data_IF_554483217600
#
_entry.id   IF_554483217600
#
_cell.length_a   1.000
_cell.length_b   1.000
_cell.length_c   1.000
_cell.angle_alpha   90.00
_cell.angle_beta   90.00
_cell.angle_gamma   90.00
#
_symmetry.space_group_name_H-M   'P 1'
#
loop_
_entity.id
_entity.type
_entity.pdbx_description
1 polymer ?
#
# COMPACT_ATOMS: atom_id res chain seq x y z
N UNK A 1 19.15 -11.98 -26.47
CA UNK A 1 18.92 -12.14 -25.42
C UNK A 1 19.02 -13.12 -24.64
N UNK A 2 20.33 -14.14 -24.73
CA UNK A 2 20.47 -15.18 -24.31
C UNK A 2 20.53 -15.79 -22.59
N UNK A 3 20.07 -15.03 -21.66
CA UNK A 3 20.08 -14.66 -20.15
C UNK A 3 18.43 -15.23 -19.62
N UNK A 4 18.40 -16.28 -18.73
CA UNK A 4 17.22 -16.22 -18.22
C UNK A 4 17.14 -14.92 -16.91
N UNK A 5 15.51 -14.59 -16.81
CA UNK A 5 15.78 -13.58 -15.62
C UNK A 5 15.81 -14.14 -14.57
N UNK A 6 16.44 -13.61 -13.28
CA UNK A 6 16.96 -13.93 -12.03
C UNK A 6 15.29 -14.28 -11.54
N UNK A 7 15.53 -15.46 -10.36
CA UNK A 7 14.08 -15.93 -9.94
C UNK A 7 13.71 -15.66 -9.25
N UNK A 8 14.11 -14.43 -8.57
CA UNK A 8 13.53 -13.71 -7.88
C UNK A 8 13.01 -12.02 -8.43
N UNK A 9 13.16 -11.78 -9.92
CA UNK A 9 12.98 -10.58 -10.14
C UNK A 9 11.02 -10.74 -10.28
N UNK A 10 10.66 -9.76 -10.13
CA UNK A 10 9.45 -8.92 -10.08
C UNK A 10 9.52 -7.51 -11.15
N UNK A 11 9.21 -8.06 -12.64
CA UNK A 11 9.31 -6.64 -13.25
C UNK A 11 8.60 -5.42 -13.17
N UNK A 12 7.11 -6.49 -12.90
CA UNK A 12 5.80 -5.37 -13.21
C UNK A 12 5.27 -5.58 -11.60
N UNK A 13 4.52 -4.25 -11.15
CA UNK A 13 3.72 -3.68 -10.28
C UNK A 13 2.51 -3.49 -11.34
N UNK A 14 1.34 -3.89 -9.92
CA UNK A 14 0.07 -3.29 -10.23
C UNK A 14 0.05 -2.32 -9.27
N UNK A 15 -0.79 -1.48 -9.97
CA UNK A 15 -1.80 0.22 -9.12
C UNK A 15 -2.90 -0.16 -9.34
N UNK A 16 -3.80 0.48 -8.26
CA UNK A 16 -4.91 1.17 -8.88
C UNK A 16 -5.19 2.49 -8.21
N UNK A 17 -6.30 3.25 -8.59
CA UNK A 17 -6.67 4.12 -8.12
C UNK A 17 -8.17 4.48 -7.60
N UNK A 18 -8.61 3.72 -7.98
CA UNK A 18 -10.22 3.25 -8.08
C UNK A 18 -10.76 2.93 -6.32
N UNK A 19 -11.26 3.97 -5.78
CA UNK A 19 -12.01 3.96 -4.74
C UNK A 19 -10.27 4.37 -3.23
N UNK A 20 -9.61 5.07 -4.14
CA UNK A 20 -8.16 5.68 -3.42
C UNK A 20 -8.18 7.24 -3.98
N UNK A 21 -8.70 7.60 -5.23
CA UNK A 21 -8.65 8.87 -5.74
C UNK A 21 -9.96 10.02 -5.43
N UNK A 22 -9.52 10.52 -4.67
CA UNK A 22 -10.43 11.52 -4.25
C UNK A 22 -10.41 13.25 -4.76
N UNK A 23 -9.81 13.19 -5.47
CA UNK A 23 -9.78 14.14 -6.78
C UNK A 23 -10.68 14.91 -7.40
N UNK A 24 -11.61 15.55 -6.79
CA UNK A 24 -12.89 16.13 -7.75
C UNK A 24 -13.81 14.84 -7.13
N UNK A 25 -13.83 14.32 -6.49
CA UNK A 25 -14.88 13.07 -6.04
C UNK A 25 -15.24 12.76 -4.51
N UNK A 26 -15.83 13.91 -4.17
CA UNK A 26 -16.73 13.66 -2.70
C UNK A 26 -17.25 12.34 -1.92
N UNK A 27 -17.06 11.91 -3.29
CA UNK A 27 -18.16 10.24 -2.75
C UNK A 27 -16.80 9.09 -2.57
N UNK A 28 -15.82 9.35 -2.88
CA UNK A 28 -14.76 8.15 -2.57
C UNK A 28 -14.15 8.82 -0.99
N UNK A 29 -14.82 8.02 -0.32
CA UNK A 29 -14.51 8.37 1.30
C UNK A 29 -13.39 7.23 1.90
N UNK A 30 -13.52 7.49 3.05
CA UNK A 30 -12.40 6.43 4.39
C UNK A 30 -13.26 4.85 4.13
N UNK A 31 -14.48 5.07 3.98
CA UNK A 31 -15.17 3.80 4.38
C UNK A 31 -15.54 3.16 2.55
N UNK A 32 -15.56 3.97 1.96
CA UNK A 32 -15.28 3.74 0.25
C UNK A 32 -13.80 2.66 0.13
N UNK A 33 -12.84 3.17 0.41
CA UNK A 33 -11.50 2.97 0.08
C UNK A 33 -10.91 1.83 1.09
N UNK A 34 -11.44 1.91 2.13
CA UNK A 34 -11.97 0.25 2.87
C UNK A 34 -12.49 -0.73 2.18
N UNK A 35 -13.34 -0.85 1.87
CA UNK A 35 -14.16 -1.55 1.03
C UNK A 35 -13.52 -2.06 -0.16
N UNK A 36 -13.10 -1.07 -1.17
CA UNK A 36 -12.16 -1.56 -2.21
C UNK A 36 -10.93 -2.57 -1.84
N UNK A 37 -10.23 -1.46 -0.74
CA UNK A 37 -9.07 -2.79 -0.36
C UNK A 37 -9.60 -4.10 0.09
N UNK A 38 -10.50 -4.15 0.49
CA UNK A 38 -11.00 -5.74 1.02
C UNK A 38 -11.98 -6.24 -0.02
N UNK A 39 -12.45 -5.86 -0.97
CA UNK A 39 -12.79 -6.68 -2.08
C UNK A 39 -11.76 -7.10 -2.92
N UNK A 40 -10.84 -6.44 -2.88
CA UNK A 40 -9.02 -6.67 -3.46
C UNK A 40 -8.66 -8.14 -2.98
N UNK A 41 -8.28 -7.70 -1.37
CA UNK A 41 -8.29 -8.90 -0.81
C UNK A 41 -8.82 -9.98 -0.79
N UNK A 42 -10.04 -10.01 -1.10
CA UNK A 42 -10.96 -10.90 -0.88
C UNK A 42 -10.59 -11.64 -2.10
N UNK A 43 -11.21 -11.72 -3.59
CA UNK A 43 -11.02 -11.77 -4.78
C UNK A 43 -9.31 -12.48 -4.81
N UNK A 44 -8.27 -11.91 -4.35
CA UNK A 44 -6.84 -12.35 -4.18
C UNK A 44 -7.14 -13.76 -3.56
N UNK A 45 -7.53 -13.60 -2.08
CA UNK A 45 -7.52 -14.84 -1.36
C UNK A 45 -8.44 -16.21 -1.92
N UNK A 46 -9.38 -15.65 -2.59
CA UNK A 46 -10.24 -16.70 -3.47
C UNK A 46 -9.68 -17.39 -4.56
N UNK A 47 -8.94 -16.41 -5.49
CA UNK A 47 -7.74 -17.26 -6.90
C UNK A 47 -6.46 -17.98 -6.01
N UNK A 48 -6.03 -17.23 -4.98
CA UNK A 48 -5.18 -18.29 -4.11
C UNK A 48 -5.66 -19.40 -3.70
N UNK A 49 -6.80 -19.72 -3.00
CA UNK A 49 -7.14 -21.09 -2.78
C UNK A 49 -7.71 -21.76 -3.73
N UNK A 50 -8.25 -21.44 -4.65
CA UNK A 50 -8.77 -21.69 -6.66
C UNK A 50 -7.16 -22.88 -6.66
N UNK A 51 -6.32 -22.14 -6.70
CA UNK A 51 -5.05 -22.38 -7.42
C UNK A 51 -3.87 -23.40 -6.59
N UNK A 52 -4.10 -23.09 -5.15
CA UNK A 52 -3.75 -24.04 -4.58
C UNK A 52 -4.59 -25.50 -4.50
N UNK A 53 -6.08 -25.28 -4.56
CA UNK A 53 -7.08 -26.79 -4.70
C UNK A 53 -6.71 -27.44 -5.54
N UNK A 54 -6.13 -26.95 -6.60
CA UNK A 54 -5.75 -27.65 -7.70
C UNK A 54 -3.72 -28.54 -7.75
N UNK A 55 -3.50 -27.32 -7.09
CA UNK A 55 -1.98 -27.96 -6.81
C UNK A 55 -2.67 -29.03 -5.80
N UNK A 56 -2.96 -29.06 -4.93
CA UNK A 56 -3.20 -29.93 -3.50
C UNK A 56 -3.36 -31.11 -4.31
N UNK A 57 -4.52 -31.03 -5.39
CA UNK A 57 -5.23 -32.66 -5.66
C UNK A 57 -4.03 -32.98 -6.87
N UNK A 58 -3.33 -32.25 -7.07
CA UNK A 58 -2.40 -33.14 -8.33
C UNK A 58 -1.17 -33.15 -7.53
N UNK A 59 -0.22 -32.82 -6.71
CA UNK A 59 0.54 -33.64 -5.40
C UNK A 59 0.35 -34.59 -4.53
N UNK A 60 0.45 -35.73 -5.55
CA UNK A 60 0.29 -37.22 -4.56
C UNK A 60 1.72 -37.77 -4.11
N UNK A 61 2.85 -37.41 -4.40
CA UNK A 61 3.84 -37.95 -4.40
C UNK A 61 4.54 -38.38 -3.14
N UNK A 62 4.56 -39.20 -2.92
CA UNK A 62 5.20 -40.10 -1.27
C UNK A 62 6.56 -39.91 -0.84
N UNK A 63 7.38 -39.08 -1.72
CA UNK A 63 9.02 -38.84 -1.10
C UNK A 63 8.58 -37.04 -1.28
N UNK A 64 8.86 -36.60 0.21
CA UNK A 64 9.23 -35.77 0.56
C UNK A 64 11.06 -35.01 1.49
N UNK A 65 11.10 -34.22 1.28
CA UNK A 65 12.40 -34.00 2.68
C UNK A 65 11.48 -33.73 3.65
N UNK A 66 12.52 -33.83 4.85
CA UNK A 66 12.85 -34.14 6.17
C UNK A 66 12.00 -32.88 6.58
N UNK A 67 12.44 -31.84 5.90
CA UNK A 67 11.64 -30.50 6.02
C UNK A 67 10.26 -30.41 6.67
N UNK A 68 9.59 -31.37 5.13
CA UNK A 68 8.11 -31.17 5.28
C UNK A 68 7.76 -32.56 6.06
N UNK A 69 8.43 -33.73 5.97
CA UNK A 69 8.08 -34.81 6.93
C UNK A 69 7.98 -34.17 8.65
N UNK A 70 9.09 -33.74 8.79
CA UNK A 70 9.37 -33.11 10.64
C UNK A 70 7.83 -32.20 10.76
N UNK A 71 6.50 -31.58 10.08
CA UNK A 71 6.25 -31.07 9.84
C UNK A 71 4.56 -32.22 9.62
N UNK A 72 4.68 -32.89 8.95
CA UNK A 72 3.13 -33.52 8.82
C UNK A 72 3.14 -34.48 9.29
N UNK A 73 4.37 -35.04 9.90
CA UNK A 73 4.40 -36.66 10.38
C UNK A 73 4.93 -37.69 9.10
N UNK A 74 3.82 -38.89 9.55
CA UNK A 74 4.09 -39.94 8.55
C UNK A 74 2.51 -39.67 7.88
N UNK A 75 2.96 -39.68 6.58
CA UNK A 75 2.04 -39.07 5.22
C UNK A 75 2.34 -40.00 4.40
N UNK A 76 1.39 -40.44 3.29
CA UNK A 76 1.18 -41.32 2.04
C UNK A 76 1.25 -40.02 1.12
N UNK A 77 0.70 -39.06 1.56
CA UNK A 77 0.91 -37.61 0.46
C UNK A 77 1.17 -36.38 1.14
N UNK A 78 2.46 -36.11 1.65
CA UNK A 78 3.06 -35.00 2.70
C UNK A 78 2.83 -33.56 2.39
N UNK A 79 3.25 -33.38 0.69
CA UNK A 79 2.80 -31.97 0.16
C UNK A 79 1.30 -31.81 0.41
N UNK A 80 0.11 -32.90 -0.28
CA UNK A 80 -1.44 -32.31 0.25
C UNK A 80 -1.24 -32.15 1.98
N UNK A 81 -0.83 -32.81 2.70
CA UNK A 81 -0.66 -32.66 4.46
C UNK A 81 -0.60 -31.08 4.24
N UNK A 82 0.96 -30.66 4.05
CA UNK A 82 1.28 -29.85 4.28
C UNK A 82 0.61 -28.29 3.40
N UNK A 83 0.34 -28.62 2.57
CA UNK A 83 -0.38 -27.12 2.11
C UNK A 83 -1.73 -26.90 2.35
N UNK A 84 -2.18 -27.70 2.81
CA UNK A 84 -4.07 -27.57 3.33
C UNK A 84 -4.21 -26.10 4.67
N UNK A 85 -3.27 -26.43 5.48
CA UNK A 85 -3.41 -25.17 6.02
C UNK A 85 -3.02 -23.83 5.33
N UNK A 86 -2.50 -23.86 4.38
CA UNK A 86 -2.11 -22.32 3.86
C UNK A 86 -3.25 -22.44 3.04
N UNK A 87 -4.08 -23.25 1.79
CA UNK A 87 -5.58 -23.44 1.23
C UNK A 87 -6.51 -22.69 2.26
N UNK A 88 -6.89 -23.65 3.32
CA UNK A 88 -7.51 -22.89 4.71
C UNK A 88 -7.31 -21.44 5.33
N UNK A 89 -6.14 -21.26 5.28
CA UNK A 89 -5.85 -19.94 5.50
C UNK A 89 -6.42 -19.10 4.47
N UNK A 90 -6.50 -18.96 3.41
CA UNK A 90 -7.15 -18.58 2.05
C UNK A 90 -8.37 -18.38 2.29
N UNK A 91 -9.18 -18.97 2.32
CA UNK A 91 -10.82 -19.47 2.46
C UNK A 91 -10.91 -18.98 3.93
N UNK A 92 -10.29 -18.97 4.69
CA UNK A 92 -10.99 -18.24 6.20
C UNK A 92 -10.63 -16.83 5.82
N UNK A 93 -9.66 -16.49 5.24
CA UNK A 93 -9.84 -14.91 4.66
C UNK A 93 -10.97 -14.00 3.68
N UNK A 94 -11.00 -15.07 2.89
CA UNK A 94 -12.09 -14.60 1.77
C UNK A 94 -13.73 -14.91 2.60
N UNK A 95 -13.74 -15.37 3.40
CA UNK A 95 -15.13 -16.29 4.10
C UNK A 95 -15.24 -15.13 5.05
N UNK A 96 -14.22 -14.62 5.82
CA UNK A 96 -14.55 -13.47 6.68
C UNK A 96 -14.33 -12.15 6.14
N UNK A 97 -14.09 -11.73 5.20
CA UNK A 97 -14.27 -10.60 4.60
C UNK A 97 -15.89 -10.72 4.21
N UNK A 98 -16.08 -11.31 3.30
CA UNK A 98 -17.43 -12.20 2.47
C UNK A 98 -18.33 -11.26 3.83
N UNK A 99 -18.31 -12.57 4.96
CA UNK A 99 -19.06 -12.04 5.95
C UNK A 99 -19.59 -10.69 6.38
N UNK A 100 -18.24 -9.88 6.36
CA UNK A 100 -18.22 -8.52 7.19
C UNK A 100 -19.12 -7.61 5.50
N UNK A 101 -18.34 -7.97 4.87
CA UNK A 101 -18.75 -7.06 3.74
C UNK A 101 -20.17 -7.26 3.22
N UNK A 102 -21.06 -8.36 3.70
CA UNK A 102 -22.32 -8.60 3.20
C UNK A 102 -23.46 -8.74 4.11
N UNK A 103 -23.12 -9.09 5.32
CA UNK A 103 -24.06 -9.28 6.62
C UNK A 103 -22.74 -8.11 7.80
N UNK A 104 -22.16 -7.59 7.75
CA UNK A 104 -21.64 -6.65 8.82
C UNK A 104 -21.04 -7.44 9.30
N UNK A 105 -20.64 -8.47 9.36
CA UNK A 105 -19.74 -9.45 11.16
C UNK A 105 -18.44 -8.52 11.09
N UNK A 106 -18.44 -8.96 12.60
CA UNK A 106 -16.99 -8.13 13.26
C UNK A 106 -16.04 -8.53 12.05
N UNK A 107 -14.77 -8.39 11.84
CA UNK A 107 -14.11 -8.73 10.89
C UNK A 107 -12.67 -8.70 12.15
N UNK A 108 -12.21 -10.23 11.98
CA UNK A 108 -10.89 -10.25 12.69
C UNK A 108 -9.27 -10.65 12.16
N UNK A 109 -8.86 -9.18 11.85
CA UNK A 109 -7.37 -8.91 11.29
C UNK A 109 -6.49 -9.88 11.55
N UNK A 110 -6.85 -10.77 12.23
CA UNK A 110 -6.14 -11.50 12.90
C UNK A 110 -5.82 -12.99 12.12
N UNK A 111 -7.32 -13.08 11.73
CA UNK A 111 -7.46 -14.22 10.88
C UNK A 111 -7.09 -14.48 9.64
N UNK A 112 -6.66 -13.04 9.22
CA UNK A 112 -6.67 -12.51 7.53
C UNK A 112 -5.26 -13.20 7.30
N UNK A 113 -4.97 -12.73 6.30
CA UNK A 113 -3.59 -12.79 5.49
C UNK A 113 -2.80 -11.56 5.54
N UNK A 114 -2.40 -11.49 6.32
CA UNK A 114 -1.14 -9.96 6.35
C UNK A 114 -0.20 -9.82 5.61
N UNK A 115 0.42 -10.55 4.77
CA UNK A 115 1.63 -10.86 3.81
C UNK A 115 1.56 -11.72 3.16
N UNK A 116 2.27 -11.10 2.00
CA UNK A 116 2.39 -12.07 0.88
C UNK A 116 3.90 -13.19 1.65
N UNK A 117 4.59 -12.79 2.80
CA UNK A 117 5.54 -13.95 3.22
C UNK A 117 4.71 -15.37 3.11
N UNK A 118 3.35 -15.38 4.14
CA UNK A 118 2.92 -16.01 4.06
C UNK A 118 2.27 -16.86 3.69
N UNK A 119 2.07 -16.48 2.27
CA UNK A 119 1.76 -17.33 0.93
C UNK A 119 3.24 -18.13 0.65
N UNK A 120 4.40 -17.34 0.48
CA UNK A 120 5.59 -17.78 -0.36
C UNK A 120 6.31 -18.47 0.34
N UNK A 121 6.47 -18.39 1.74
CA UNK A 121 7.27 -19.33 2.52
C UNK A 121 6.86 -20.49 1.90
N UNK A 122 5.52 -21.14 2.65
CA UNK A 122 4.94 -22.81 2.34
C UNK A 122 5.41 -23.09 1.29
N UNK A 123 5.18 -22.52 -0.38
CA UNK A 123 5.48 -22.76 -1.40
C UNK A 123 6.83 -22.83 -1.56
N UNK A 124 7.64 -21.83 -1.28
CA UNK A 124 9.12 -21.93 -1.48
C UNK A 124 9.76 -23.48 -0.76
N UNK A 125 9.66 -24.19 0.33
CA UNK A 125 9.89 -25.45 1.03
C UNK A 125 8.81 -26.59 0.27
N UNK A 126 7.92 -26.40 -0.30
CA UNK A 126 7.48 -27.41 -1.16
C UNK A 126 8.34 -27.57 -2.84
N UNK A 127 8.96 -26.26 -3.72
CA UNK A 127 9.28 -26.02 -4.60
C UNK A 127 11.12 -26.87 -4.13
N UNK A 128 11.63 -26.37 -2.79
CA UNK A 128 12.74 -27.00 -2.38
C UNK A 128 13.13 -28.11 -2.54
N UNK A 129 12.01 -29.01 -1.73
CA UNK A 129 11.53 -30.34 -1.55
C UNK A 129 11.36 -30.86 -2.73
N UNK A 130 10.56 -30.52 -3.62
CA UNK A 130 10.07 -31.35 -5.29
C UNK A 130 11.59 -31.50 -5.78
N UNK A 131 12.46 -30.31 -6.06
CA UNK A 131 13.75 -29.97 -6.68
C UNK A 131 14.37 -31.33 -5.60
N UNK A 132 14.46 -31.32 -4.75
CA UNK A 132 15.27 -32.12 -4.15
C UNK A 132 15.26 -33.53 -4.23
N UNK A 133 13.75 -34.07 -4.85
CA UNK A 133 13.74 -35.26 -5.28
C UNK A 133 13.16 -35.47 -6.54
N UNK A 134 13.83 -35.06 -7.22
CA UNK A 134 14.67 -35.08 -9.00
C UNK A 134 13.08 -34.45 -9.45
N UNK A 135 11.95 -33.84 -8.71
CA UNK A 135 10.54 -33.36 -9.68
C UNK A 135 11.13 -31.90 -9.84
N UNK A 136 11.84 -32.00 -10.72
CA UNK A 136 12.29 -30.07 -11.27
C UNK A 136 10.90 -29.74 -12.39
N UNK A 137 10.47 -30.54 -13.18
CA UNK A 137 9.55 -30.26 -13.68
C UNK A 137 7.85 -30.01 -12.95
N UNK A 138 7.40 -30.48 -11.81
CA UNK A 138 6.55 -30.07 -11.89
C UNK A 138 6.96 -29.08 -10.15
N UNK A 139 8.09 -29.12 -10.06
CA UNK A 139 8.35 -27.48 -9.34
C UNK A 139 8.42 -26.36 -10.33
N UNK A 140 8.53 -26.40 -11.68
CA UNK A 140 9.10 -25.04 -12.31
C UNK A 140 7.36 -25.31 -12.89
N UNK A 141 6.74 -25.73 -12.94
CA UNK A 141 5.18 -25.92 -13.87
C UNK A 141 3.95 -24.74 -12.44
N UNK A 142 2.83 -25.39 -12.42
CA UNK A 142 1.65 -24.32 -11.77
C UNK A 142 1.98 -23.78 -10.18
N UNK A 143 3.50 -24.40 -9.95
CA UNK A 143 3.44 -24.04 -7.97
C UNK A 143 4.51 -22.48 -8.32
N UNK A 144 5.50 -23.05 -9.39
CA UNK A 144 6.11 -21.42 -9.80
C UNK A 144 5.34 -20.22 -10.56
N UNK A 145 3.98 -20.81 -11.50
CA UNK A 145 3.41 -19.52 -11.50
C UNK A 145 2.85 -19.16 -10.01
N UNK A 146 2.13 -19.98 -9.00
CA UNK A 146 1.40 -19.68 -8.09
C UNK A 146 2.55 -18.70 -7.27
N UNK A 147 3.69 -19.00 -6.88
CA UNK A 147 4.79 -18.34 -6.50
C UNK A 147 5.15 -16.82 -7.20
N UNK A 148 5.16 -17.03 -9.04
CA UNK A 148 5.27 -15.67 -9.16
C UNK A 148 4.00 -14.86 -9.23
N UNK A 149 2.51 -15.09 -8.92
CA UNK A 149 1.48 -14.41 -9.01
C UNK A 149 1.73 -13.72 -7.50
N UNK A 150 1.93 -14.36 -6.39
CA UNK A 150 1.56 -14.28 -5.00
C UNK A 150 2.97 -12.97 -4.86
N UNK A 151 4.10 -13.57 -5.73
CA UNK A 151 5.68 -12.00 -5.88
C UNK A 151 4.77 -11.04 -6.38
N UNK A 152 3.98 -10.87 -7.66
CA UNK A 152 3.62 -9.76 -8.00
C UNK A 152 2.79 -9.06 -7.86
N UNK A 153 1.31 -9.87 -7.06
CA UNK A 153 0.09 -9.15 -6.58
C UNK A 153 -0.02 -9.16 -5.18
N UNK A 154 0.93 -10.03 -4.24
CA UNK A 154 0.91 -10.22 -2.64
C UNK A 154 -0.51 -10.41 -2.29
N UNK A 155 -1.32 -9.92 -1.46
CA UNK A 155 -2.48 -10.38 -0.66
C UNK A 155 -3.63 -9.56 -1.08
N UNK A 156 -2.96 -8.59 -2.07
CA UNK A 156 -4.51 -8.33 -2.75
C UNK A 156 -4.35 -8.00 -4.55
N UNK A 157 -5.34 -7.82 -5.22
CA UNK A 157 -4.81 -7.73 -6.64
C UNK A 157 -4.40 -6.58 -7.03
N UNK A 158 -4.59 -5.34 -6.74
CA UNK A 158 -3.18 -3.99 -7.18
C UNK A 158 -3.69 -3.46 -5.29
N UNK A 159 -2.07 -3.13 -5.41
CA UNK A 159 -1.56 -1.77 -4.60
C UNK A 159 -3.17 -0.73 -4.59
N UNK A 160 -3.44 -0.23 -3.63
CA UNK A 160 -4.51 1.18 -3.85
C UNK A 160 -3.37 2.55 -3.52
N UNK A 161 -3.37 3.24 -4.41
CA UNK A 161 -3.20 4.67 -4.48
C UNK A 161 -3.89 5.07 -4.21
N UNK A 162 -3.57 6.55 -3.06
CA UNK A 162 -4.75 7.50 -2.71
C UNK A 162 -4.14 8.79 -2.90
N UNK A 163 -5.26 9.25 -3.64
CA UNK A 163 -4.64 10.84 -4.24
C UNK A 163 -5.69 11.77 -3.50
N UNK A 164 -5.34 12.95 -3.22
CA UNK A 164 -6.10 14.12 -2.61
C UNK A 164 -5.20 15.26 -2.76
N UNK A 165 -6.28 16.41 -3.01
CA UNK A 165 -5.98 17.71 -2.85
C UNK A 165 -5.01 18.41 -2.29
N UNK A 166 -4.03 19.52 -2.19
CA UNK A 166 -2.92 19.60 -1.23
C UNK A 166 -4.05 20.54 -0.02
N UNK A 167 -5.04 21.40 -1.09
CA UNK A 167 -5.61 22.19 -0.13
C UNK A 167 -6.81 21.56 0.94
N UNK A 168 -7.15 20.61 0.74
CA UNK A 168 -7.84 19.45 1.97
C UNK A 168 -6.86 19.10 3.26
N UNK A 169 -5.96 18.86 2.89
CA UNK A 169 -4.50 19.05 3.84
C UNK A 169 -4.16 20.29 4.56
N UNK A 170 -4.10 21.00 3.90
CA UNK A 170 -4.02 22.33 4.69
C UNK A 170 -4.96 22.67 5.74
N UNK A 171 -6.00 22.65 5.25
CA UNK A 171 -7.18 22.59 6.21
C UNK A 171 -7.59 21.85 7.62
N UNK A 172 -7.33 20.96 7.04
CA UNK A 172 -7.36 19.98 8.62
C UNK A 172 -6.17 20.30 9.53
N UNK A 173 -4.90 20.55 8.93
CA UNK A 173 -4.23 20.99 9.88
C UNK A 173 -4.07 22.83 10.36
N UNK A 174 -4.74 23.67 9.72
CA UNK A 174 -5.54 25.03 9.89
C UNK A 174 -6.28 24.98 11.17
N UNK A 175 -7.21 23.35 11.41
CA UNK A 175 -8.33 23.50 12.24
C UNK A 175 -7.49 22.85 13.53
N UNK A 176 -6.37 22.12 13.47
CA UNK A 176 -6.10 21.71 14.68
C UNK A 176 -5.16 22.94 14.92
N UNK A 177 -4.70 23.49 13.92
CA UNK A 177 -3.32 24.58 14.78
C UNK A 177 -4.61 25.65 15.54
N UNK A 178 -5.35 25.92 14.81
CA UNK A 178 -5.99 27.05 15.48
C UNK A 178 -6.94 26.55 16.37
N UNK A 179 -7.21 25.70 16.95
CA UNK A 179 -8.29 24.84 18.15
C UNK A 179 -7.03 24.64 19.48
N UNK A 180 -5.89 23.88 18.83
CA UNK A 180 -5.26 23.38 19.94
C UNK A 180 -4.09 24.26 20.26
N UNK A 181 -3.73 25.52 19.69
CA UNK A 181 -2.38 26.32 19.88
C UNK A 181 -2.56 27.91 19.48
N UNK A 182 -4.10 28.13 18.73
CA UNK A 182 -4.47 29.53 19.03
C UNK A 182 -4.43 30.17 18.18
N UNK A 183 -2.94 29.58 16.73
CA UNK A 183 -2.60 29.99 16.02
C UNK A 183 -3.43 30.15 14.26
N UNK A 184 -3.44 30.90 13.64
CA UNK A 184 -3.96 30.63 12.35
C UNK A 184 -2.95 30.35 11.58
N UNK A 185 -2.94 28.60 11.10
CA UNK A 185 -1.73 28.64 9.91
C UNK A 185 -1.76 28.60 8.98
N UNK A 186 -2.97 29.25 7.94
CA UNK A 186 -3.05 30.03 7.22
C UNK A 186 -1.81 31.25 6.81
N UNK A 187 -1.64 32.03 8.14
CA UNK A 187 -0.97 33.23 8.10
C UNK A 187 0.20 32.81 8.28
N UNK A 188 0.56 31.33 8.50
CA UNK A 188 2.29 31.03 8.19
C UNK A 188 2.75 31.59 6.92
N UNK A 189 4.28 31.72 7.06
CA UNK A 189 4.80 32.20 5.71
C UNK A 189 5.96 30.61 5.38
N UNK A 190 5.76 30.09 4.44
CA UNK A 190 6.40 28.82 3.91
C UNK A 190 7.53 27.84 5.24
N UNK A 191 8.25 28.97 5.04
CA UNK A 191 9.43 28.67 6.41
C UNK A 191 8.98 28.59 7.70
N UNK A 192 7.92 29.24 8.09
CA UNK A 192 7.40 28.87 9.31
C UNK A 192 6.81 27.87 9.29
N UNK A 193 5.32 27.30 8.40
CA UNK A 193 5.01 26.19 7.85
C UNK A 193 6.10 24.87 7.90
N UNK A 194 7.34 25.08 7.15
CA UNK A 194 8.15 23.83 7.20
C UNK A 194 9.07 23.85 8.74
N UNK A 195 9.18 24.41 9.53
CA UNK A 195 9.70 24.29 10.56
C UNK A 195 8.80 23.75 11.63
N UNK A 196 7.05 24.47 11.68
CA UNK A 196 6.45 23.39 12.16
C UNK A 196 5.78 22.47 12.06
N UNK A 197 6.21 21.98 10.55
CA UNK A 197 5.93 20.25 10.18
C UNK A 197 7.05 19.39 10.62
N UNK A 198 8.37 20.10 10.60
CA UNK A 198 9.32 18.94 11.02
C UNK A 198 9.84 19.36 12.24
N UNK A 199 9.64 19.67 12.74
CA UNK A 199 9.37 20.17 14.58
C UNK A 199 8.24 18.19 14.96
N UNK A 200 7.07 18.13 14.09
CA UNK A 200 6.45 16.79 15.01
C UNK A 200 6.56 16.10 14.01
N UNK A 201 7.37 16.02 12.40
CA UNK A 201 7.62 14.82 12.02
C UNK A 201 8.40 14.12 12.81
N UNK A 202 9.51 14.99 13.13
CA UNK A 202 10.59 14.57 14.25
C UNK A 202 10.76 14.47 15.16
N UNK A 203 9.35 14.50 15.72
CA UNK A 203 8.95 14.31 17.18
C UNK A 203 8.59 13.23 17.63
N UNK A 204 8.84 12.30 18.75
CA UNK A 204 8.61 11.01 19.07
C UNK A 204 7.00 10.99 19.81
N UNK A 205 6.45 12.00 19.84
CA UNK A 205 5.24 12.28 20.51
C UNK A 205 3.64 12.63 19.37
N UNK A 206 2.70 11.39 19.26
CA UNK A 206 1.81 11.83 18.13
C UNK A 206 0.76 13.09 19.30
N UNK A 207 0.04 14.21 18.20
CA UNK A 207 -0.50 15.48 18.89
C UNK A 207 -1.65 15.36 18.13
N UNK A 208 -2.56 14.99 16.89
CA UNK A 208 -3.52 14.79 17.06
C UNK A 208 -4.20 13.71 17.43
N UNK A 209 -3.98 12.77 17.45
CA UNK A 209 -4.29 11.53 18.33
C UNK A 209 -5.85 11.48 18.22
N UNK A 210 -6.23 11.68 19.07
CA UNK A 210 -7.88 11.98 19.70
C UNK A 210 -8.58 13.28 19.49
N UNK A 211 -7.63 13.80 18.60
CA UNK A 211 -8.31 15.11 18.14
C UNK A 211 -9.88 15.31 17.42
N UNK A 212 -10.93 16.15 18.08
CA UNK A 212 -12.37 15.87 16.80
C UNK A 212 -12.11 16.98 16.37
N UNK A 213 -11.93 16.53 15.14
CA UNK A 213 -12.51 17.88 14.39
C UNK A 213 -13.68 18.26 14.26
N UNK A 214 -14.28 19.63 13.99
CA UNK A 214 -15.82 19.49 13.56
C UNK A 214 -16.47 19.75 12.04
N UNK A 215 -15.34 20.30 11.11
CA UNK A 215 -14.99 20.51 10.04
C UNK A 215 -15.59 18.94 9.37
N UNK A 216 -16.69 18.41 8.41
CA UNK A 216 -16.72 17.22 8.23
C UNK A 216 -15.81 16.83 7.02
N UNK A 217 -15.46 17.76 6.45
CA UNK A 217 -14.27 17.37 5.45
C UNK A 217 -12.91 17.00 6.18
N UNK A 218 -12.38 17.98 7.01
CA UNK A 218 -11.90 17.53 8.17
C UNK A 218 -11.71 16.31 8.34
N UNK A 219 -12.84 16.17 9.19
CA UNK A 219 -13.21 14.19 9.66
C UNK A 219 -12.97 13.69 8.77
N UNK A 220 -13.24 13.98 7.06
CA UNK A 220 -13.49 12.91 6.35
C UNK A 220 -12.06 12.60 5.94
N UNK A 221 -11.08 13.71 5.41
CA UNK A 221 -9.58 13.30 5.52
C UNK A 221 -8.89 12.74 6.30
N UNK A 222 -9.07 13.28 7.93
CA UNK A 222 -8.62 12.42 8.79
C UNK A 222 -8.98 10.65 9.03
N UNK A 223 -10.26 11.02 8.74
CA UNK A 223 -10.92 9.41 8.88
C UNK A 223 -9.88 8.44 7.67
N UNK A 224 -9.71 8.95 6.63
CA UNK A 224 -8.74 7.88 5.55
C UNK A 224 -7.69 7.81 6.07
N UNK A 225 -6.55 8.75 6.79
CA UNK A 225 -5.47 8.23 7.22
C UNK A 225 -5.37 7.15 8.33
N UNK A 226 -6.91 7.46 9.60
CA UNK A 226 -6.93 6.21 10.48
C UNK A 226 -7.09 4.76 10.12
N UNK A 227 -7.78 5.28 8.27
CA UNK A 227 -8.41 3.45 7.59
C UNK A 227 -6.94 2.91 7.49
N UNK A 228 -6.21 3.95 6.30
CA UNK A 228 -4.97 3.50 6.01
C UNK A 228 -3.83 2.55 7.10
N UNK A 229 -3.97 3.72 8.25
CA UNK A 229 -3.39 2.89 9.14
C UNK A 229 -3.71 1.37 9.28
N UNK A 230 -4.71 0.93 9.71
CA UNK A 230 -5.34 -0.05 9.95
C UNK A 230 -5.02 -1.33 8.58
N UNK A 231 -4.51 -0.96 7.81
CA UNK A 231 -4.85 -2.03 6.34
C UNK A 231 -3.46 -2.16 6.57
N UNK A 232 -2.97 -4.14 6.10
CA UNK A 232 -1.89 -4.02 5.47
C UNK A 232 -0.79 -2.98 4.63
N UNK A 233 0.49 -2.79 4.94
CA UNK A 233 0.97 -2.30 4.26
C UNK A 233 1.68 -2.52 2.52
N UNK A 234 1.02 -3.87 2.21
CA UNK A 234 1.12 -4.59 0.95
C UNK A 234 0.08 -4.01 0.08
N UNK A 235 -1.28 -3.73 0.73
CA UNK A 235 -1.98 -3.24 -0.18
C UNK A 235 -2.09 -2.06 -0.15
N UNK A 236 -1.50 -0.74 -0.25
CA UNK A 236 -1.33 0.41 -0.15
C UNK A 236 0.33 0.41 -1.15
N UNK A 237 -0.02 1.40 -2.05
CA UNK A 237 0.90 2.09 -3.03
C UNK A 237 1.37 3.04 -3.00
N UNK A 238 0.97 4.84 -3.18
CA UNK A 238 1.44 5.87 -2.95
C UNK A 238 0.59 7.01 -2.50
N UNK A 239 0.91 7.74 -1.38
CA UNK A 239 -0.07 8.99 -1.30
C UNK A 239 0.14 10.31 -2.60
N UNK A 240 -0.62 10.10 -3.19
CA UNK A 240 -0.68 11.09 -4.39
C UNK A 240 -1.28 12.50 -4.30
N UNK A 241 -0.48 13.94 -4.25
CA UNK A 241 -1.14 14.52 -4.19
C UNK A 241 -1.03 15.99 -5.27
N UNK A 242 -2.45 15.83 -5.66
CA UNK A 242 -2.75 16.79 -6.81
C UNK A 242 -2.51 18.14 -6.40
N UNK A 243 -2.38 19.30 -6.79
CA UNK A 243 -2.31 20.97 -7.02
C UNK A 243 -1.35 20.88 -5.92
N UNK A 244 -0.16 20.59 -5.99
CA UNK A 244 0.70 20.61 -4.72
C UNK A 244 1.58 21.97 -5.31
N UNK A 245 1.56 23.09 -4.95
CA UNK A 245 1.94 24.43 -5.08
C UNK A 245 3.05 24.54 -3.97
N UNK A 246 3.59 24.13 -3.21
CA UNK A 246 4.57 24.45 -1.80
C UNK A 246 5.27 23.12 -1.40
N UNK A 247 6.43 23.35 -0.75
CA UNK A 247 6.95 22.12 -0.34
C UNK A 247 6.22 21.56 1.13
N UNK A 248 5.62 22.49 2.07
CA UNK A 248 5.07 22.43 2.75
C UNK A 248 3.50 21.21 2.84
N UNK A 249 3.12 21.33 1.19
CA UNK A 249 1.95 20.38 1.26
C UNK A 249 2.80 19.07 1.01
N UNK A 250 4.08 18.67 0.40
CA UNK A 250 4.41 17.45 0.85
C UNK A 250 4.76 16.93 2.14
N UNK A 251 5.05 18.08 3.44
CA UNK A 251 5.39 17.54 4.20
C UNK A 251 4.31 17.34 4.80
N UNK A 252 2.54 17.86 4.95
CA UNK A 252 1.73 18.12 5.33
C UNK A 252 1.08 16.68 5.59
N UNK A 253 1.08 15.88 4.33
CA UNK A 253 0.93 14.65 4.19
C UNK A 253 1.89 13.41 5.05
N UNK A 254 3.19 13.98 4.95
CA UNK A 254 3.94 13.07 5.78
C UNK A 254 3.48 13.10 7.44
N UNK A 255 3.77 14.41 7.89
CA UNK A 255 3.06 14.86 9.09
C UNK A 255 1.54 13.89 9.20
N UNK A 256 0.53 14.06 8.62
CA UNK A 256 -0.80 13.44 9.20
C UNK A 256 -0.38 11.71 9.12
N UNK A 257 0.94 11.36 8.22
CA UNK A 257 0.79 9.99 7.98
C UNK A 257 1.69 9.01 9.36
N UNK A 258 2.28 10.09 10.19
CA UNK A 258 2.78 9.94 11.38
C UNK A 258 1.94 10.35 12.55
N UNK A 259 0.99 11.28 12.14
CA UNK A 259 0.29 11.27 13.47
C UNK A 259 -1.16 10.35 13.35
N UNK A 260 -1.21 10.11 12.66
CA UNK A 260 -2.01 8.62 12.19
C UNK A 260 -1.37 7.19 12.99
N UNK A 261 -0.17 7.25 13.39
CA UNK A 261 0.72 6.22 13.18
C UNK A 261 1.08 4.86 11.93
N UNK A 262 0.96 5.60 10.99
CA UNK A 262 1.04 4.59 9.83
C UNK A 262 2.31 3.87 10.01
N UNK A 263 2.62 2.51 10.37
CA UNK A 263 4.30 2.06 10.28
C UNK A 263 4.77 2.32 9.28
N UNK A 264 4.31 1.69 8.45
CA UNK A 264 4.95 1.81 6.81
C UNK A 264 4.47 2.79 6.17
N UNK A 265 4.96 3.93 6.04
CA UNK A 265 4.39 5.51 5.86
C UNK A 265 4.44 4.90 3.81
N UNK A 266 3.28 5.21 3.89
CA UNK A 266 3.21 5.45 2.19
C UNK A 266 4.26 6.38 1.37
N UNK A 267 4.35 6.28 0.12
CA UNK A 267 5.36 7.11 -0.58
C UNK A 267 4.57 8.06 -1.07
N UNK A 268 5.30 9.60 -0.16
CA UNK A 268 4.65 10.64 -0.65
C UNK A 268 4.79 11.28 -2.16
N UNK A 269 3.52 11.43 -2.86
CA UNK A 269 4.04 11.85 -4.54
C UNK A 269 3.33 12.93 -4.92
N UNK A 270 4.21 13.79 -4.85
CA UNK A 270 3.66 15.38 -5.57
C UNK A 270 3.38 14.95 -6.87
N UNK A 271 2.23 15.42 -7.37
CA UNK A 271 1.84 15.86 -8.80
C UNK A 271 1.81 17.12 -9.13
N UNK A 272 2.24 17.32 -10.49
CA UNK A 272 2.42 18.65 -10.92
C UNK A 272 1.91 18.63 -12.55
N UNK A 273 0.89 19.38 -12.74
CA UNK A 273 -0.32 19.61 -13.58
C UNK A 273 -0.23 20.92 -14.50
N UNK A 274 0.10 21.96 -13.36
CA UNK A 274 -0.44 23.53 -14.75
C UNK A 274 0.95 23.49 -14.84
N UNK A 275 0.81 24.62 -15.90
CA UNK A 275 2.16 25.43 -16.50
C UNK A 275 3.25 25.74 -14.86
N UNK A 276 2.42 26.64 -14.05
CA UNK A 276 3.06 27.52 -12.83
C UNK A 276 3.22 26.27 -12.01
N UNK A 277 3.21 24.60 -11.64
CA UNK A 277 3.31 23.86 -11.05
C UNK A 277 4.65 23.15 -11.38
N UNK A 278 4.90 22.71 -13.04
CA UNK A 278 6.12 22.31 -13.64
C UNK A 278 7.28 23.71 -13.21
N UNK A 279 7.55 24.77 -13.73
CA UNK A 279 7.83 26.15 -13.06
C UNK A 279 8.29 26.18 -12.22
N UNK A 280 7.17 25.60 -11.12
CA UNK A 280 7.88 25.81 -9.52
C UNK A 280 8.56 24.45 -8.95
N UNK A 281 8.50 23.34 -9.52
CA UNK A 281 8.69 21.87 -9.39
C UNK A 281 9.97 21.85 -8.97
N UNK A 282 11.05 22.46 -9.67
CA UNK A 282 12.14 22.41 -8.95
C UNK A 282 12.31 22.97 -7.79
N UNK A 283 12.22 24.14 -7.71
CA UNK A 283 12.29 24.93 -6.40
C UNK A 283 12.19 24.04 -4.84
N UNK A 284 10.44 24.03 -4.91
CA UNK A 284 10.02 23.19 -4.29
C UNK A 284 10.87 22.15 -3.90
N UNK A 285 11.08 20.84 -4.77
CA UNK A 285 11.59 19.63 -4.43
C UNK A 285 13.23 20.31 -3.75
N UNK A 286 14.02 21.26 -4.53
CA UNK A 286 15.27 21.67 -4.03
C UNK A 286 15.24 22.05 -2.14
N UNK A 287 14.22 22.73 -1.95
CA UNK A 287 14.03 23.28 -1.08
C UNK A 287 14.01 22.26 -0.02
N UNK A 288 13.23 20.90 0.00
CA UNK A 288 13.47 19.39 0.87
C UNK A 288 14.53 18.74 0.71
N UNK A 289 15.15 18.83 -0.64
CA UNK A 289 16.40 17.81 -0.91
C UNK A 289 17.41 18.69 -0.45
N UNK A 290 17.59 20.07 0.35
CA UNK A 290 18.62 20.80 1.13
C UNK A 290 18.34 20.19 2.15
N UNK A 291 17.43 19.40 2.77
CA UNK A 291 17.33 18.97 4.21
C UNK A 291 17.63 17.99 4.53
N UNK A 292 18.72 17.62 5.56
CA UNK A 292 19.13 16.35 5.64
C UNK A 292 18.39 15.52 6.28
N UNK A 293 17.23 15.54 7.29
CA UNK A 293 16.61 15.41 7.47
C UNK A 293 15.64 14.44 6.65
N UNK A 294 15.22 15.94 5.68
CA UNK A 294 14.37 14.95 4.98
C UNK A 294 14.70 13.74 3.71
N UNK A 295 15.80 13.92 3.09
CA UNK A 295 16.45 13.11 2.87
C UNK A 295 16.69 11.55 3.53
N UNK A 296 16.46 11.46 4.49
CA UNK A 296 16.73 10.17 5.55
C UNK A 296 15.58 10.08 5.62
N UNK A 297 13.98 10.76 5.77
CA UNK A 297 12.43 10.57 5.56
C UNK A 297 12.57 9.48 5.00
N UNK A 298 12.61 9.61 3.47
CA UNK A 298 12.29 9.45 2.10
C UNK A 298 13.54 8.14 1.97
N UNK A 299 14.04 7.76 2.53
CA UNK A 299 15.65 7.07 2.41
C UNK A 299 16.29 7.79 1.16
N UNK A 300 16.36 8.64 0.81
CA UNK A 300 17.28 9.07 -0.41
C UNK A 300 16.44 8.92 -1.95
N UNK A 301 14.79 8.31 -1.55
CA UNK A 301 14.20 8.15 -3.18
C UNK A 301 13.15 8.92 -2.60
N UNK A 302 12.74 9.81 -3.64
CA UNK A 302 11.47 10.44 -4.00
C UNK A 302 10.90 10.77 -5.46
N UNK A 303 9.41 10.16 -5.87
CA UNK A 303 9.01 9.98 -6.27
C UNK A 303 8.08 11.08 -7.04
N UNK A 304 7.69 11.36 -8.06
CA UNK A 304 7.38 12.87 -9.16
C UNK A 304 6.17 11.96 -9.50
N UNK A 305 5.57 12.80 -9.49
CA UNK A 305 4.26 12.41 -10.43
C UNK A 305 4.06 13.74 -11.67
N UNK A 306 3.86 13.51 -13.14
CA UNK A 306 3.82 14.56 -14.06
C UNK A 306 2.53 14.01 -14.61
N UNK A 307 1.40 15.01 -14.51
CA UNK A 307 0.11 15.18 -15.50
C UNK A 307 -0.04 15.53 -16.38
N UNK A 308 0.82 14.77 -17.38
CA UNK A 308 1.43 14.91 -18.92
C UNK A 308 -0.05 15.63 -19.85
N UNK A 309 -0.98 14.73 -19.20
CA UNK A 309 -2.74 15.14 -19.76
C UNK A 309 -3.13 16.15 -19.38
N UNK A 310 -3.13 16.71 -18.51
CA UNK A 310 -3.40 18.01 -18.04
C UNK A 310 -2.48 19.31 -18.19
N UNK A 311 -1.44 19.27 -17.81
CA UNK A 311 -0.40 20.02 -18.64
C UNK A 311 -0.31 20.42 -19.90
N UNK A 312 -0.58 19.53 -20.76
CA UNK A 312 -0.75 19.52 -22.45
C UNK A 312 -1.85 20.34 -22.68
N UNK A 313 -3.01 20.03 -21.46
CA UNK A 313 -4.05 21.09 -21.68
C UNK A 313 -3.88 22.64 -21.54
N UNK A 314 -3.21 22.61 -19.98
CA UNK A 314 -3.39 23.87 -19.84
C UNK A 314 -2.00 24.43 -20.52
N UNK A 315 -0.64 24.19 -21.01
CA UNK A 315 0.55 24.74 -21.36
C UNK A 315 1.06 24.37 -22.68
N UNK A 316 0.21 23.42 -23.34
CA UNK A 316 0.29 22.72 -24.67
C UNK A 316 1.48 21.56 -24.67
N UNK A 317 1.34 20.89 -25.85
CA UNK A 317 2.26 19.87 -26.37
C UNK A 317 3.78 19.96 -25.82
N UNK A 318 4.23 21.31 -26.28
CA UNK A 318 5.65 21.35 -26.05
C UNK A 318 6.38 21.28 -24.84
N UNK A 319 5.31 22.83 -23.96
CA UNK A 319 5.87 23.03 -22.37
C UNK A 319 5.75 21.34 -21.92
N UNK A 320 4.47 20.89 -21.68
CA UNK A 320 4.80 19.59 -21.38
C UNK A 320 5.36 17.92 -21.60
N UNK A 321 6.30 18.47 -22.27
CA UNK A 321 7.37 17.39 -22.58
C UNK A 321 8.73 17.82 -22.43
#
# INVERSE_FOLDING_TARGET
MGKNLPKNFNPIEFGSWMGGDRDGNPNVTADVTRKVILLSRWEAAKLYEKALTKIIRSYSMEKASKKILSKVGKSFEPYRVFLRPLRDRMRITHRSIEQHLVHNKPLDQKKLLSSKEEILKPLRVVRESLEQNQNENIASGELLDLMRRAKCFGINLARLDIRQESSRHKQLISEFVKTKYKKDYSNFVEKEKLNFLKKFITSKSNKIGNFQFKNKENKEVWATFNTLSKEPPECLGAYVISMTTSASDILSVSFLQKEANIKNKLRVVPLFETLDDLVNAKSIMETLFSQKWYRKLINHEQEVMIGYSDSSKDAGKICAS
#
